data_IF_742663705749
#
_entry.id   IF_742663705749
#
_cell.length_a   1.000
_cell.length_b   1.000
_cell.length_c   1.000
_cell.angle_alpha   90.00
_cell.angle_beta   90.00
_cell.angle_gamma   90.00
#
_symmetry.space_group_name_H-M   'P 1'
#
loop_
_entity.id
_entity.type
_entity.pdbx_description
1 polymer ?
#
# COMPACT_ATOMS: atom_id res chain seq x y z
N UNK A 1 4.32 -3.12 40.89
CA UNK A 1 6.12 -2.48 40.03
C UNK A 1 5.38 -2.59 38.49
N UNK A 2 4.60 -1.00 38.04
CA UNK A 2 3.83 -1.27 36.95
C UNK A 2 4.98 -1.20 35.19
N UNK A 3 4.82 -2.43 34.97
CA UNK A 3 5.79 -2.33 33.60
C UNK A 3 5.04 -1.26 32.65
N UNK A 4 5.73 0.13 33.09
CA UNK A 4 5.36 1.04 32.18
C UNK A 4 5.96 1.07 30.38
N UNK A 5 6.95 -0.12 29.99
CA UNK A 5 8.09 0.00 29.10
C UNK A 5 7.37 -0.82 27.85
N UNK A 6 6.65 -2.18 28.46
CA UNK A 6 6.21 -2.90 27.44
C UNK A 6 4.31 -2.84 27.90
N UNK A 7 4.03 -2.50 27.82
CA UNK A 7 2.66 -2.30 28.40
C UNK A 7 2.25 -3.19 29.78
N UNK A 8 1.00 -3.00 30.03
CA UNK A 8 0.46 -4.18 31.44
C UNK A 8 0.04 -5.47 30.66
N UNK A 9 -0.19 -6.18 31.21
CA UNK A 9 -1.11 -7.45 30.91
C UNK A 9 -2.19 -7.48 30.82
N UNK A 10 -3.09 -6.53 30.77
CA UNK A 10 -4.22 -6.11 30.72
C UNK A 10 -3.90 -4.77 29.47
N UNK A 11 -3.31 -4.55 28.60
CA UNK A 11 -2.88 -4.27 27.46
C UNK A 11 -2.72 -4.58 26.90
N UNK A 12 -2.07 -5.98 27.13
CA UNK A 12 -1.99 -6.92 25.89
C UNK A 12 -3.08 -7.64 25.80
N UNK A 13 -3.96 -8.11 26.52
CA UNK A 13 -5.44 -8.47 26.74
C UNK A 13 -5.85 -7.80 25.85
N UNK A 14 -6.42 -6.34 25.94
CA UNK A 14 -6.80 -5.60 25.15
C UNK A 14 -7.00 -5.12 23.93
N UNK A 15 -5.61 -5.37 23.40
CA UNK A 15 -4.99 -5.57 22.03
C UNK A 15 -4.93 -6.88 21.16
N UNK A 16 -5.38 -8.07 21.80
CA UNK A 16 -5.58 -9.52 21.65
C UNK A 16 -6.99 -9.62 21.47
N UNK A 17 -7.70 -9.33 22.04
CA UNK A 17 -9.02 -8.70 22.00
C UNK A 17 -9.81 -8.16 20.69
N UNK A 18 -9.05 -6.80 20.72
CA UNK A 18 -9.14 -5.58 19.52
C UNK A 18 -8.56 -6.74 18.06
N UNK A 19 -7.87 -7.40 18.11
CA UNK A 19 -7.10 -8.19 16.93
C UNK A 19 -8.67 -9.12 16.52
N UNK A 20 -8.46 -10.29 17.55
CA UNK A 20 -9.61 -10.95 17.64
C UNK A 20 -11.12 -10.34 17.09
N UNK A 21 -11.47 -9.30 17.70
CA UNK A 21 -12.59 -8.56 17.45
C UNK A 21 -12.81 -8.14 15.70
N UNK A 22 -12.03 -7.71 15.29
CA UNK A 22 -11.50 -7.00 14.11
C UNK A 22 -11.38 -8.70 13.03
N UNK A 23 -10.69 -9.37 13.34
CA UNK A 23 -10.64 -10.86 12.14
C UNK A 23 -11.82 -12.00 12.47
N UNK A 24 -12.82 -11.71 13.38
CA UNK A 24 -14.10 -12.02 13.55
C UNK A 24 -14.90 -11.40 12.74
N UNK A 25 -15.19 -10.29 12.62
CA UNK A 25 -15.85 -9.38 11.72
C UNK A 25 -15.80 -9.54 10.29
N UNK A 26 -16.71 -8.73 9.54
CA UNK A 26 -16.35 -8.40 8.09
C UNK A 26 -15.30 -7.66 7.78
N UNK A 27 -14.04 -7.94 7.03
CA UNK A 27 -12.94 -6.79 6.27
C UNK A 27 -12.81 -7.25 4.91
N UNK A 28 -12.65 -5.65 4.42
CA UNK A 28 -11.90 -5.98 3.38
C UNK A 28 -10.77 -5.13 3.00
N UNK A 29 -9.99 -4.84 3.99
CA UNK A 29 -8.75 -4.22 4.75
C UNK A 29 -7.73 -4.10 3.30
N UNK A 30 -8.56 -2.93 2.25
CA UNK A 30 -8.38 -1.82 1.28
C UNK A 30 -7.78 -3.69 0.48
N UNK A 31 -7.98 -4.59 0.22
CA UNK A 31 -7.80 -5.54 -0.86
C UNK A 31 -8.33 -5.48 -2.14
N UNK A 32 -7.26 -4.82 -2.80
CA UNK A 32 -8.01 -4.46 -4.00
C UNK A 32 -6.56 -4.74 -4.99
N UNK A 33 -6.67 -5.41 -5.87
CA UNK A 33 -5.48 -5.74 -7.07
C UNK A 33 -5.96 -5.47 -8.40
N UNK A 34 -5.15 -4.52 -9.34
CA UNK A 34 -4.27 -3.57 -8.92
C UNK A 34 -4.47 -2.47 -8.05
N UNK A 35 -3.35 -1.91 -7.38
CA UNK A 35 -4.17 -0.94 -6.45
C UNK A 35 -4.23 0.34 -7.73
N UNK A 36 -3.28 0.55 -8.50
CA UNK A 36 -3.45 1.31 -9.28
C UNK A 36 -3.99 0.72 -10.93
N UNK A 37 -5.12 0.87 -10.80
CA UNK A 37 -5.24 0.41 -12.40
C UNK A 37 -4.87 1.14 -13.62
N UNK A 38 -4.35 0.78 -14.92
CA UNK A 38 -4.38 0.95 -16.20
C UNK A 38 -5.78 1.19 -16.34
N UNK A 39 -5.86 1.88 -17.62
CA UNK A 39 -7.42 2.47 -18.62
C UNK A 39 -7.92 1.06 -19.18
N UNK A 40 -8.94 0.81 -18.62
CA UNK A 40 -9.78 -0.79 -19.12
C UNK A 40 -9.17 -1.78 -18.27
N UNK A 41 -8.30 -1.72 -16.99
CA UNK A 41 -7.86 -2.84 -16.59
C UNK A 41 -8.97 -2.96 -15.25
N UNK A 42 -9.39 -4.36 -15.11
CA UNK A 42 -10.41 -4.48 -14.03
C UNK A 42 -9.62 -4.66 -12.72
N UNK A 43 -10.57 -4.36 -12.07
CA UNK A 43 -9.62 -4.54 -9.95
C UNK A 43 -10.36 -5.96 -9.69
N UNK A 44 -9.49 -6.26 -9.35
CA UNK A 44 -9.86 -7.51 -8.09
C UNK A 44 -10.23 -7.20 -6.84
N UNK A 45 -11.44 -7.54 -6.16
CA UNK A 45 -12.01 -7.20 -4.69
C UNK A 45 -11.69 -8.26 -3.97
N UNK A 46 -11.44 -8.46 -2.47
CA UNK A 46 -11.42 -9.41 -2.32
C UNK A 46 -12.14 -8.64 -0.64
N UNK A 47 -12.91 -10.11 0.09
CA UNK A 47 -13.60 -9.66 1.17
C UNK A 47 -13.61 -10.86 1.97
N UNK A 48 -13.27 -10.90 3.23
CA UNK A 48 -13.03 -12.31 4.27
C UNK A 48 -14.10 -12.21 5.28
N UNK A 49 -15.21 -12.76 5.93
CA UNK A 49 -15.93 -13.12 6.87
C UNK A 49 -15.27 -14.02 7.74
N UNK A 50 -15.54 -12.94 8.90
CA UNK A 50 -15.12 -13.95 10.18
C UNK A 50 -16.22 -14.89 11.18
N UNK A 51 -16.06 -15.73 11.86
CA UNK A 51 -17.25 -16.62 12.72
C UNK A 51 -18.71 -15.27 13.39
N UNK A 52 -18.03 -14.32 13.57
CA UNK A 52 -19.01 -13.11 14.33
C UNK A 52 -20.38 -13.15 13.38
N UNK A 53 -19.94 -13.13 11.84
CA UNK A 53 -21.14 -13.34 10.49
C UNK A 53 -20.98 -14.21 9.44
N UNK A 54 -21.11 -15.22 10.01
CA UNK A 54 -21.64 -16.51 8.58
C UNK A 54 -22.41 -16.02 7.66
N UNK A 55 -22.15 -16.39 6.31
CA UNK A 55 -22.48 -15.82 5.41
C UNK A 55 -22.09 -17.04 4.02
N UNK A 56 -22.88 -17.01 3.27
CA UNK A 56 -22.72 -17.51 1.60
C UNK A 56 -23.04 -16.63 0.26
N UNK A 57 -23.01 -15.32 1.16
CA UNK A 57 -23.05 -14.39 -0.24
C UNK A 57 -22.38 -13.42 0.43
N UNK A 58 -21.96 -12.67 -0.99
CA UNK A 58 -21.18 -11.54 -0.55
C UNK A 58 -21.40 -10.30 -1.87
N UNK A 59 -21.44 -8.96 -1.65
CA UNK A 59 -21.09 -7.90 -2.47
C UNK A 59 -20.38 -6.99 -3.18
N UNK A 60 -20.06 -6.28 -4.00
CA UNK A 60 -19.67 -5.26 -3.72
C UNK A 60 -20.19 -3.95 -4.82
N UNK A 61 -20.67 -2.96 -4.30
CA UNK A 61 -21.44 -1.28 -4.99
C UNK A 61 -20.45 -1.07 -5.27
N UNK A 62 -20.40 -0.30 -6.07
CA UNK A 62 -19.29 1.10 -6.96
C UNK A 62 -20.03 2.03 -7.78
N UNK A 63 -19.61 3.27 -7.52
CA UNK A 63 -19.86 4.26 -8.44
C UNK A 63 -18.39 5.14 -9.46
N UNK A 64 -18.98 5.26 -10.88
CA UNK A 64 -18.01 6.30 -11.34
C UNK A 64 -18.23 7.20 -11.80
N UNK A 65 -18.57 8.19 -10.41
CA UNK A 65 -19.09 9.48 -10.69
C UNK A 65 -18.32 10.22 -9.43
N UNK A 66 -18.04 9.98 -9.24
CA UNK A 66 -17.21 10.19 -7.48
C UNK A 66 -17.83 10.10 -6.03
N UNK A 67 -19.48 9.78 -6.45
CA UNK A 67 -20.76 9.93 -5.53
C UNK A 67 -20.28 8.28 -4.98
N UNK A 68 -20.99 8.25 -3.71
CA UNK A 68 -20.75 6.87 -2.56
C UNK A 68 -21.90 6.16 -3.51
N UNK A 69 -21.61 4.84 -3.63
CA UNK A 69 -22.49 3.84 -3.92
C UNK A 69 -23.53 3.84 -2.74
N UNK A 70 -24.70 3.34 -3.52
CA UNK A 70 -25.72 2.90 -2.44
C UNK A 70 -26.08 1.74 -3.06
N UNK A 71 -27.03 0.80 -1.93
CA UNK A 71 -27.79 -0.11 -2.19
C UNK A 71 -27.72 -1.58 -1.44
N UNK A 72 -28.65 -2.40 -1.49
CA UNK A 72 -28.48 -3.55 -0.05
C UNK A 72 -28.89 -4.55 -0.82
N UNK A 73 -28.62 -5.94 -0.10
CA UNK A 73 -29.16 -7.24 -0.48
C UNK A 73 -28.58 -7.32 -2.26
N UNK A 74 -27.39 -7.13 -2.61
CA UNK A 74 -27.00 -6.86 -3.68
C UNK A 74 -27.84 -6.22 -5.02
N UNK A 75 -28.41 -5.19 -4.37
CA UNK A 75 -29.53 -4.32 -5.47
C UNK A 75 -28.82 -3.10 -4.81
N UNK A 76 -28.27 -2.63 -5.85
CA UNK A 76 -27.59 -1.22 -6.27
C UNK A 76 -28.82 -0.31 -6.58
N UNK A 77 -28.81 1.18 -5.47
CA UNK A 77 -29.51 1.97 -5.96
C UNK A 77 -29.46 3.62 -6.37
N UNK A 78 -27.88 3.81 -6.15
CA UNK A 78 -26.65 4.61 -6.67
C UNK A 78 -25.18 3.93 -7.64
N UNK A 79 -25.75 3.51 -8.39
CA UNK A 79 -24.14 2.66 -9.23
C UNK A 79 -24.42 1.04 -9.75
N UNK A 80 -23.67 0.49 -9.52
CA UNK A 80 -23.70 -0.19 -9.91
C UNK A 80 -23.45 -1.63 -8.90
N UNK A 81 -23.66 -2.89 -8.79
CA UNK A 81 -23.57 -4.11 -7.72
C UNK A 81 -22.58 -5.37 -8.60
N UNK A 82 -22.43 -6.36 -7.62
CA UNK A 82 -22.22 -7.53 -8.03
C UNK A 82 -21.87 -7.89 -7.26
N UNK A 83 -22.12 -9.29 -7.56
CA UNK A 83 -21.90 -11.01 -6.41
C UNK A 83 -20.14 -10.78 -6.45
N UNK A 84 -20.02 -11.15 -5.24
CA UNK A 84 -18.63 -11.32 -4.77
C UNK A 84 -18.71 -13.38 -4.75
N UNK A 85 -17.58 -14.07 -5.45
CA UNK A 85 -17.46 -15.30 -5.34
C UNK A 85 -16.99 -16.06 -4.23
N UNK A 86 -17.35 -16.70 -3.66
CA UNK A 86 -16.43 -18.03 -2.51
C UNK A 86 -15.91 -18.69 -3.29
N UNK A 87 -14.16 -18.53 -2.88
CA UNK A 87 -13.15 -18.70 -2.80
C UNK A 87 -12.75 -20.26 -2.19
N UNK A 88 -12.43 -19.56 -0.75
CA UNK A 88 -12.07 -20.80 0.33
C UNK A 88 -12.34 -20.58 1.30
N UNK A 89 -12.54 -21.18 2.24
CA UNK A 89 -12.33 -21.22 4.02
C UNK A 89 -10.58 -21.27 4.11
N UNK A 90 -10.43 -20.18 5.07
CA UNK A 90 -9.42 -20.22 5.77
C UNK A 90 -9.35 -20.41 6.79
N UNK A 91 -8.10 -20.81 7.58
CA UNK A 91 -8.03 -21.14 8.83
C UNK A 91 -7.25 -20.02 9.46
N UNK A 92 -7.85 -19.35 10.27
CA UNK A 92 -7.28 -18.33 11.42
C UNK A 92 -6.69 -18.62 12.70
N UNK A 93 -5.19 -18.60 12.58
CA UNK A 93 -4.47 -19.14 14.11
C UNK A 93 -4.55 -18.41 14.95
N UNK A 94 -5.50 -16.63 14.81
CA UNK A 94 -5.65 -15.81 16.04
C UNK A 94 -7.33 -16.12 16.51
N UNK A 95 -7.94 -16.31 15.71
CA UNK A 95 -9.40 -16.80 16.22
C UNK A 95 -9.94 -18.57 16.55
N UNK A 96 -8.17 -19.51 16.03
CA UNK A 96 -8.35 -20.83 16.36
C UNK A 96 -9.95 -21.64 15.54
N UNK A 97 -10.11 -20.30 14.02
CA UNK A 97 -11.25 -20.80 13.53
C UNK A 97 -11.18 -20.79 12.24
N UNK A 98 -12.82 -20.89 11.34
CA UNK A 98 -12.25 -20.55 9.72
C UNK A 98 -13.03 -18.56 9.69
N UNK A 99 -12.35 -18.27 8.53
CA UNK A 99 -12.91 -17.14 7.94
C UNK A 99 -13.24 -17.53 6.19
N UNK A 100 -13.90 -16.79 5.97
CA UNK A 100 -14.64 -17.41 5.04
C UNK A 100 -14.00 -16.03 3.77
N UNK A 101 -13.59 -16.57 2.38
CA UNK A 101 -13.09 -15.51 1.92
C UNK A 101 -13.95 -15.55 -0.09
N UNK A 102 -14.19 -14.16 -0.46
CA UNK A 102 -15.03 -14.21 -1.13
C UNK A 102 -14.35 -13.12 -2.08
N UNK A 103 -14.22 -13.20 -3.40
CA UNK A 103 -13.77 -12.33 -4.40
C UNK A 103 -14.36 -11.88 -5.76
N UNK A 104 -14.41 -10.58 -6.20
CA UNK A 104 -15.12 -10.61 -6.94
C UNK A 104 -14.18 -9.50 -8.34
N UNK A 105 -14.65 -8.87 -8.81
CA UNK A 105 -14.12 -7.89 -10.01
C UNK A 105 -14.82 -7.15 -10.85
N UNK A 106 -14.71 -5.76 -10.94
CA UNK A 106 -15.28 -4.57 -11.00
C UNK A 106 -14.27 -4.56 -11.96
N UNK A 107 -15.46 -4.03 -13.23
CA UNK A 107 -14.92 -4.18 -14.53
C UNK A 107 -14.01 -2.92 -14.80
N UNK A 108 -12.78 -2.86 -15.74
CA UNK A 108 -12.23 -2.02 -15.87
C UNK A 108 -13.21 -0.57 -16.25
N UNK A 109 -12.70 0.22 -16.00
CA UNK A 109 -12.84 1.72 -16.46
C UNK A 109 -11.83 2.65 -17.12
N UNK A 110 -12.37 3.90 -18.25
CA UNK A 110 -11.56 4.63 -18.82
C UNK A 110 -10.77 5.60 -17.93
N UNK A 111 -9.51 5.92 -18.21
CA UNK A 111 -8.89 7.09 -17.86
C UNK A 111 -9.55 8.31 -17.38
N UNK A 112 -8.87 8.66 -16.13
CA UNK A 112 -9.40 9.85 -15.43
C UNK A 112 -10.96 9.18 -14.38
N UNK A 113 -11.26 7.94 -14.37
CA UNK A 113 -12.43 7.71 -13.52
C UNK A 113 -12.16 7.99 -12.11
N UNK A 114 -13.03 8.00 -11.27
CA UNK A 114 -12.69 7.65 -10.09
C UNK A 114 -13.84 6.70 -9.46
N UNK A 115 -13.55 5.42 -9.00
CA UNK A 115 -14.16 4.68 -8.52
C UNK A 115 -14.44 4.74 -7.36
N UNK A 116 -15.36 4.41 -6.51
CA UNK A 116 -15.78 4.23 -5.11
C UNK A 116 -16.29 3.56 -5.32
N UNK A 117 -16.48 2.46 -4.43
CA UNK A 117 -17.01 1.45 -3.86
C UNK A 117 -16.65 1.37 -2.26
N UNK A 118 -18.25 0.15 -1.91
CA UNK A 118 -17.98 -0.80 -0.87
C UNK A 118 -18.32 -2.14 -0.93
N UNK A 119 -18.12 -2.66 -0.01
CA UNK A 119 -18.58 -4.19 0.00
C UNK A 119 -18.93 -5.15 0.82
N UNK A 120 -20.33 -5.82 1.10
CA UNK A 120 -20.63 -6.31 2.36
C UNK A 120 -20.83 -7.61 2.06
N UNK A 121 -21.05 -8.07 3.10
CA UNK A 121 -21.80 -9.62 3.09
C UNK A 121 -23.31 -9.54 3.59
N UNK A 122 -24.07 -10.73 3.18
CA UNK A 122 -25.54 -10.88 3.46
C UNK A 122 -25.52 -12.91 4.52
N UNK A 123 -25.53 -12.13 5.89
CA UNK A 123 -25.38 -12.93 7.00
C UNK A 123 -26.77 -13.48 7.23
N UNK A 124 -27.05 -15.08 7.22
CA UNK A 124 -28.51 -15.68 7.74
C UNK A 124 -28.88 -15.19 9.19
N UNK A 125 -28.00 -14.79 9.84
CA UNK A 125 -28.23 -13.93 11.33
C UNK A 125 -28.43 -12.77 11.60
N UNK A 126 -27.62 -11.82 10.63
CA UNK A 126 -27.65 -10.09 10.76
C UNK A 126 -28.06 -9.84 10.10
N UNK A 127 -28.42 -10.34 9.09
CA UNK A 127 -28.87 -9.70 7.61
C UNK A 127 -27.41 -9.29 6.71
N UNK A 128 -27.76 -8.09 6.10
CA UNK A 128 -26.70 -7.63 5.14
C UNK A 128 -25.43 -6.81 6.42
N UNK A 129 -24.18 -6.72 6.45
CA UNK A 129 -22.64 -6.15 6.94
C UNK A 129 -22.11 -5.52 5.86
N UNK A 130 -21.74 -4.15 6.14
CA UNK A 130 -20.96 -3.94 5.60
C UNK A 130 -19.64 -4.13 5.73
N UNK A 131 -18.66 -4.60 5.24
CA UNK A 131 -16.75 -4.66 5.97
C UNK A 131 -16.60 -3.34 6.30
N UNK A 132 -15.61 -3.59 7.24
CA UNK A 132 -14.80 -2.23 7.69
C UNK A 132 -15.55 -1.14 8.54
N UNK A 133 -16.85 -2.07 9.05
CA UNK A 133 -17.55 -0.95 9.56
C UNK A 133 -18.63 0.20 8.53
N UNK A 134 -18.43 -0.56 7.34
CA UNK A 134 -19.57 0.28 6.45
C UNK A 134 -18.34 1.56 5.62
N UNK A 135 -17.12 1.28 6.12
CA UNK A 135 -15.82 2.35 5.17
C UNK A 135 -16.30 2.49 3.30
N UNK A 136 -16.49 3.56 3.20
CA UNK A 136 -16.15 3.49 1.50
C UNK A 136 -14.86 3.90 1.14
N UNK A 137 -14.05 2.59 0.10
CA UNK A 137 -12.87 3.23 -0.08
C UNK A 137 -13.02 3.97 -2.15
N UNK A 138 -12.24 3.89 -2.29
CA UNK A 138 -12.01 5.12 -3.24
C UNK A 138 -10.18 4.43 -4.54
N UNK A 139 -10.50 4.44 -5.84
CA UNK A 139 -9.41 4.59 -6.43
C UNK A 139 -9.57 5.43 -7.87
N UNK A 140 -8.14 5.71 -8.14
CA UNK A 140 -8.41 6.85 -9.66
C UNK A 140 -7.57 5.70 -11.03
N UNK A 141 -8.55 5.68 -11.72
CA UNK A 141 -8.00 5.58 -13.32
C UNK A 141 -6.80 6.31 -14.13
N UNK A 142 -5.60 6.15 -13.61
CA UNK A 142 -4.27 6.94 -14.07
C UNK A 142 -4.67 7.43 -16.10
N UNK A 143 -4.80 8.24 -15.63
CA UNK A 143 -4.17 9.00 -17.43
C UNK A 143 -3.00 8.26 -17.73
N UNK A 144 -2.15 8.34 -17.18
CA UNK A 144 -0.62 8.46 -17.01
C UNK A 144 -0.23 7.14 -16.36
N UNK A 145 -0.07 5.88 -16.64
CA UNK A 145 -0.37 4.96 -15.87
C UNK A 145 1.50 4.90 -15.60
N UNK A 146 1.81 4.60 -14.69
CA UNK A 146 3.14 4.34 -13.33
C UNK A 146 4.15 3.20 -14.50
N UNK A 147 5.13 4.14 -15.07
CA UNK A 147 6.03 3.33 -16.27
C UNK A 147 6.19 1.97 -15.59
N UNK A 148 6.02 1.15 -16.61
CA UNK A 148 6.40 -0.16 -16.36
C UNK A 148 7.87 -0.60 -15.78
N UNK A 149 8.78 0.01 -15.74
CA UNK A 149 10.19 -0.14 -15.29
C UNK A 149 10.45 0.40 -13.41
N UNK A 150 9.14 1.07 -13.61
CA UNK A 150 9.19 1.36 -11.88
C UNK A 150 8.27 -0.01 -10.85
N UNK A 151 8.20 -0.91 -11.88
CA UNK A 151 7.39 -2.06 -11.24
C UNK A 151 8.44 -3.04 -10.31
N UNK A 152 9.82 -3.27 -11.37
CA UNK A 152 10.69 -4.03 -11.13
C UNK A 152 12.20 -3.12 -9.96
N UNK A 153 11.78 -2.09 -10.24
CA UNK A 153 12.87 -1.34 -9.21
C UNK A 153 13.37 -1.49 -8.08
N UNK A 154 14.41 -1.68 -8.30
CA UNK A 154 15.70 -2.40 -6.86
C UNK A 154 16.32 -1.06 -6.50
N UNK A 155 16.16 -0.15 -5.83
CA UNK A 155 16.54 1.40 -6.11
C UNK A 155 17.72 1.31 -4.99
N UNK A 156 19.03 1.80 -5.08
CA UNK A 156 19.94 2.01 -4.58
C UNK A 156 20.38 3.80 -4.19
N UNK A 157 20.04 4.41 -2.94
CA UNK A 157 20.00 5.30 -2.63
C UNK A 157 21.37 5.66 -2.32
N UNK A 158 21.66 7.19 -2.80
CA UNK A 158 23.19 7.21 -2.89
C UNK A 158 23.06 8.98 -2.37
N UNK A 159 23.67 8.82 -1.14
CA UNK A 159 24.28 10.46 -0.45
C UNK A 159 25.43 10.92 -1.06
N UNK A 160 25.63 11.74 -2.21
CA UNK A 160 26.80 11.71 -3.25
C UNK A 160 28.34 12.01 -2.46
N UNK A 161 28.38 12.62 -1.58
CA UNK A 161 29.38 13.74 -0.64
C UNK A 161 29.45 12.53 0.14
N UNK A 162 29.39 10.93 0.35
CA UNK A 162 29.34 10.07 1.28
C UNK A 162 29.90 8.66 0.53
N UNK A 163 29.79 8.81 -0.99
CA UNK A 163 29.70 7.71 -1.75
C UNK A 163 31.11 7.39 -2.08
N UNK A 164 31.47 8.26 -3.03
CA UNK A 164 33.00 7.93 -3.27
C UNK A 164 33.08 9.11 -4.00
N UNK A 165 34.59 9.68 -4.16
CA UNK A 165 35.30 10.59 -4.91
C UNK A 165 35.09 10.60 -6.05
N UNK A 166 35.52 9.39 -6.54
CA UNK A 166 36.21 9.12 -8.19
C UNK A 166 37.49 10.19 -8.33
N UNK A 167 38.10 9.18 -9.77
CA UNK A 167 38.86 9.65 -10.39
C UNK A 167 40.45 9.76 -9.88
N UNK A 168 40.48 8.75 -8.80
CA UNK A 168 41.93 8.62 -7.95
C UNK A 168 41.96 9.41 -6.88
N UNK A 169 40.74 10.27 -6.81
CA UNK A 169 40.62 11.43 -5.63
C UNK A 169 40.59 10.64 -4.36
N UNK A 170 41.28 10.97 -3.39
CA UNK A 170 41.43 10.92 -2.60
C UNK A 170 40.08 11.58 -1.56
N UNK A 171 39.61 10.74 -0.25
CA UNK A 171 38.57 11.60 0.62
C UNK A 171 39.27 11.90 1.28
N UNK A 172 38.31 13.34 1.64
CA UNK A 172 38.22 15.12 2.55
C UNK A 172 38.16 13.83 4.23
N UNK A 173 38.76 14.93 4.89
CA UNK A 173 38.76 14.25 6.57
C UNK A 173 38.54 15.25 6.99
N UNK A 174 37.24 16.18 7.07
CA UNK A 174 36.39 17.12 7.53
C UNK A 174 36.87 17.00 9.13
N UNK A 175 37.15 18.24 9.67
CA UNK A 175 37.12 18.23 11.11
C UNK A 175 35.80 17.55 11.83
N UNK A 176 34.78 17.81 11.36
CA UNK A 176 33.28 17.79 11.98
C UNK A 176 32.78 16.61 10.99
N UNK A 177 31.87 15.66 11.59
CA UNK A 177 31.29 14.68 11.07
C UNK A 177 30.22 15.29 10.16
N UNK A 178 29.95 16.91 10.25
CA UNK A 178 28.90 18.00 9.04
C UNK A 178 29.52 18.57 7.57
N UNK A 179 30.98 18.22 7.77
CA UNK A 179 31.88 18.53 6.97
C UNK A 179 31.58 17.66 5.62
N UNK A 180 32.07 18.45 4.13
CA UNK A 180 32.22 17.72 3.20
C UNK A 180 33.63 16.47 3.45
N UNK A 181 33.14 15.36 2.53
CA UNK A 181 34.40 13.87 2.52
C UNK A 181 34.44 13.85 0.71
N UNK A 182 34.00 14.66 -0.01
CA UNK A 182 34.51 14.78 -1.10
C UNK A 182 34.03 14.07 -2.06
N UNK A 183 32.81 13.31 -2.26
CA UNK A 183 32.22 12.10 -2.73
C UNK A 183 32.02 13.04 -3.90
N UNK A 184 31.37 12.58 -4.86
CA UNK A 184 31.26 13.10 -6.80
C UNK A 184 30.04 12.58 -7.69
N UNK A 185 29.51 12.97 -8.03
CA UNK A 185 29.10 12.23 -9.43
C UNK A 185 29.96 11.21 -10.38
N UNK A 186 31.31 11.77 -10.69
CA UNK A 186 31.64 10.99 -11.00
C UNK A 186 32.81 9.73 -10.61
N UNK A 187 32.67 9.68 -9.14
CA UNK A 187 32.72 8.77 -8.53
C UNK A 187 31.72 7.85 -8.53
N UNK A 188 30.30 8.22 -8.46
CA UNK A 188 28.94 7.34 -8.68
C UNK A 188 29.31 6.52 -9.83
N UNK A 189 29.61 7.35 -11.31
CA UNK A 189 29.50 6.78 -12.43
C UNK A 189 30.90 5.65 -12.15
N UNK A 190 32.12 5.32 -11.92
CA UNK A 190 32.78 4.96 -11.76
C UNK A 190 32.58 3.37 -10.80
N UNK A 191 31.23 3.33 -10.35
CA UNK A 191 30.86 2.80 -9.42
C UNK A 191 28.99 2.15 -9.41
N UNK A 192 28.66 2.63 -11.02
CA UNK A 192 27.98 2.03 -11.61
C UNK A 192 27.89 0.13 -11.37
N UNK A 193 28.90 -0.08 -12.02
CA UNK A 193 28.87 -1.61 -12.52
C UNK A 193 29.04 -2.42 -10.64
N UNK A 194 29.51 -1.87 -9.70
CA UNK A 194 29.69 -2.36 -8.61
C UNK A 194 28.26 -2.26 -8.18
N UNK A 195 27.52 -1.53 -8.17
CA UNK A 195 25.86 -1.07 -7.46
C UNK A 195 25.36 -2.27 -8.28
N UNK A 196 25.38 -2.22 -9.78
CA UNK A 196 24.23 -3.11 -10.78
C UNK A 196 24.79 -4.73 -10.30
N UNK A 197 26.00 -4.84 -9.77
CA UNK A 197 26.59 -6.21 -9.66
C UNK A 197 25.71 -6.79 -8.14
N UNK A 198 25.56 -5.87 -7.16
CA UNK A 198 24.82 -6.10 -5.96
C UNK A 198 23.07 -6.63 -6.44
N UNK A 199 22.88 -6.17 -7.81
CA UNK A 199 21.11 -6.64 -8.28
C UNK A 199 20.41 -5.25 -7.99
N UNK A 200 21.16 -4.32 -7.93
CA UNK A 200 20.19 -2.93 -7.83
C UNK A 200 20.27 -2.57 -9.68
N UNK A 201 19.31 -1.95 -10.04
CA UNK A 201 18.47 -1.59 -11.44
C UNK A 201 18.49 0.21 -11.40
N UNK A 202 17.99 0.30 -10.24
CA UNK A 202 17.78 1.98 -10.05
C UNK A 202 18.56 2.55 -9.12
N UNK A 203 18.80 4.09 -9.36
CA UNK A 203 19.66 5.10 -8.38
C UNK A 203 18.77 5.98 -7.88
N UNK A 204 18.69 6.55 -7.03
CA UNK A 204 17.70 7.63 -5.92
C UNK A 204 19.22 8.51 -5.54
N UNK A 205 19.42 9.81 -6.24
CA UNK A 205 20.28 10.96 -5.88
C UNK A 205 20.06 11.08 -4.55
N UNK A 206 20.51 11.75 -3.96
CA UNK A 206 20.06 12.94 -2.83
C UNK A 206 20.88 13.56 -3.72
N UNK A 207 20.09 15.09 -2.85
CA UNK A 207 20.28 16.66 -3.63
C UNK A 207 21.99 16.85 -4.28
N UNK A 208 21.46 17.34 -5.79
CA UNK A 208 22.75 17.59 -5.92
C UNK A 208 22.85 18.98 -6.61
N UNK A 209 22.08 19.56 -6.46
CA UNK A 209 22.59 21.41 -6.77
C UNK A 209 23.63 21.89 -5.91
N UNK A 210 23.77 23.19 -6.31
CA UNK A 210 25.04 23.86 -5.64
C UNK A 210 23.85 24.10 -4.23
N UNK A 211 24.92 23.85 -3.19
CA UNK A 211 24.28 24.27 -2.05
C UNK A 211 25.54 24.03 -0.99
N UNK A 212 25.56 25.06 0.41
CA UNK A 212 26.02 25.18 1.51
C UNK A 212 26.57 23.79 2.18
N UNK A 213 25.70 23.05 2.10
CA UNK A 213 25.79 21.59 3.13
C UNK A 213 25.74 20.49 2.19
N UNK A 214 26.93 19.63 3.04
CA UNK A 214 27.26 18.64 2.73
C UNK A 214 25.73 17.60 2.20
N UNK A 215 24.62 17.78 2.51
CA UNK A 215 23.46 16.92 2.34
C UNK A 215 22.80 17.58 1.14
N UNK A 216 23.01 18.55 0.77
CA UNK A 216 22.34 19.11 -0.34
C UNK A 216 20.86 19.78 -0.04
N UNK A 217 19.82 19.49 0.82
CA UNK A 217 18.66 19.52 0.76
C UNK A 217 18.63 21.27 1.04
N UNK A 218 19.34 22.00 1.39
CA UNK A 218 19.72 23.34 1.17
C UNK A 218 20.25 23.83 0.19
N UNK A 219 19.39 24.13 -1.23
CA UNK A 219 20.19 24.09 -2.39
C UNK A 219 20.05 26.24 -2.79
N UNK A 220 20.79 26.06 -3.30
CA UNK A 220 20.92 27.83 -3.33
C UNK A 220 20.62 27.74 -4.48
N UNK A 221 20.57 27.60 -5.61
CA UNK A 221 20.13 27.27 -7.42
C UNK A 221 19.98 25.99 -7.55
N UNK A 222 18.49 25.89 -8.26
CA UNK A 222 17.83 24.67 -8.72
C UNK A 222 17.81 24.74 -10.64
N UNK A 223 18.75 25.32 -11.00
CA UNK A 223 19.18 25.74 -12.47
C UNK A 223 20.71 25.15 -12.82
#
# INVERSE_FOLDING_TARGET
MNDFIFGTLATQKLRRARVEGQRADVNHNHRRFPRDPNPGQAVFIEITSGPAHPCDRAWVYWTVDGNDPEGSEGISTNGYSLPLEFVEDLWDTVLWGYIRRFQGMIPGQPAGTIVRYRTSIESNLTGEVFADSGAFEAYYVDQDPIPEWTKDAIIYQIFPDRFYPGDGILWQVPESPDGFYGGKLAGIIEKLDYIAGMGFNTIWLNPIFPSPSHHGYDATDLF
#
